data_IF_479557617415
#
_entry.id   IF_479557617415
#
_cell.length_a   1.000
_cell.length_b   1.000
_cell.length_c   1.000
_cell.angle_alpha   90.00
_cell.angle_beta   90.00
_cell.angle_gamma   90.00
#
_symmetry.space_group_name_H-M   'P 1'
#
loop_
_entity.id
_entity.type
_entity.pdbx_description
1 polymer ?
#
# COMPACT_ATOMS: atom_id res chain seq x y z
N UNK A 1 11.37 -42.92 -19.29
CA UNK A 1 11.03 -41.80 -19.84
C UNK A 1 10.51 -40.34 -18.48
N UNK A 2 9.99 -41.58 -17.75
CA UNK A 2 9.13 -41.11 -16.77
C UNK A 2 9.43 -40.32 -15.37
N UNK A 3 10.92 -40.20 -15.37
CA UNK A 3 11.79 -39.81 -13.80
C UNK A 3 12.07 -39.01 -13.83
N UNK A 4 11.98 -38.11 -15.22
CA UNK A 4 12.77 -36.65 -15.62
C UNK A 4 11.77 -35.28 -15.25
N UNK A 5 10.50 -35.79 -15.21
CA UNK A 5 9.15 -34.84 -15.12
C UNK A 5 9.20 -34.42 -13.74
N UNK A 6 9.07 -35.39 -13.13
CA UNK A 6 9.21 -34.95 -11.52
C UNK A 6 10.34 -34.37 -10.23
N UNK A 7 10.95 -34.15 -11.18
CA UNK A 7 12.33 -33.53 -10.10
C UNK A 7 12.37 -31.85 -11.20
N UNK A 8 12.07 -31.95 -11.42
CA UNK A 8 12.01 -30.28 -12.19
C UNK A 8 11.38 -29.48 -11.06
N UNK A 9 12.13 -29.08 -10.31
CA UNK A 9 11.99 -27.23 -9.64
C UNK A 9 11.92 -26.34 -10.54
N UNK A 10 11.17 -25.70 -10.36
CA UNK A 10 10.84 -24.74 -11.47
C UNK A 10 11.82 -23.95 -11.13
N UNK A 11 13.14 -23.37 -11.72
CA UNK A 11 14.22 -22.47 -11.34
C UNK A 11 13.70 -20.89 -11.85
N UNK A 12 13.18 -20.95 -10.49
CA UNK A 12 12.25 -19.18 -10.68
C UNK A 12 13.42 -18.48 -11.23
N UNK A 13 13.03 -17.70 -12.46
CA UNK A 13 13.79 -16.47 -13.06
C UNK A 13 14.88 -15.97 -12.14
N UNK A 14 15.81 -15.07 -11.92
CA UNK A 14 16.17 -13.89 -11.75
C UNK A 14 15.23 -12.90 -11.77
N UNK A 15 15.06 -12.08 -10.69
CA UNK A 15 14.37 -11.35 -10.62
C UNK A 15 14.28 -9.80 -11.50
N UNK A 16 13.22 -9.80 -12.62
CA UNK A 16 12.94 -9.17 -13.54
C UNK A 16 13.41 -7.85 -13.26
N UNK A 17 13.86 -6.84 -14.17
CA UNK A 17 13.83 -5.57 -13.47
C UNK A 17 12.46 -5.08 -13.30
N UNK A 18 12.61 -3.86 -12.03
CA UNK A 18 11.38 -3.54 -12.25
C UNK A 18 10.60 -3.07 -12.90
N UNK A 19 9.05 -2.97 -13.37
CA UNK A 19 8.63 -2.43 -14.53
C UNK A 19 8.74 -0.87 -14.38
N UNK A 20 8.58 -0.46 -15.62
CA UNK A 20 9.00 1.17 -15.71
C UNK A 20 7.86 2.06 -15.23
N UNK A 21 6.51 1.59 -15.32
CA UNK A 21 5.69 1.97 -14.42
C UNK A 21 5.89 2.11 -12.52
N UNK A 22 6.38 1.10 -12.38
CA UNK A 22 7.46 1.38 -10.50
C UNK A 22 8.39 2.80 -10.80
N UNK A 23 9.46 3.40 -11.96
CA UNK A 23 10.09 3.65 -11.76
C UNK A 23 10.10 5.57 -12.48
N UNK A 24 8.79 5.50 -12.98
CA UNK A 24 8.46 6.52 -12.87
C UNK A 24 8.48 7.84 -12.12
N UNK A 25 9.37 8.57 -12.33
CA UNK A 25 9.95 9.96 -11.25
C UNK A 25 8.93 10.92 -12.20
N UNK A 26 8.41 12.12 -11.23
CA UNK A 26 7.68 13.21 -11.55
C UNK A 26 6.22 12.84 -12.30
N UNK A 27 5.90 11.71 -12.39
CA UNK A 27 4.59 11.52 -12.69
C UNK A 27 3.37 11.28 -11.44
N UNK A 28 2.21 12.09 -11.43
CA UNK A 28 1.05 11.83 -10.53
C UNK A 28 0.96 10.79 -10.43
N UNK A 29 0.36 10.68 -9.28
CA UNK A 29 0.04 9.11 -8.45
C UNK A 29 -1.36 9.09 -9.29
N UNK A 30 -1.50 7.46 -9.24
CA UNK A 30 -2.37 6.83 -10.56
C UNK A 30 -2.35 6.70 -11.79
N UNK A 31 -1.24 7.24 -12.11
CA UNK A 31 -0.55 7.56 -13.83
C UNK A 31 -0.68 6.34 -14.39
N UNK A 32 -0.09 5.02 -13.72
CA UNK A 32 -0.21 3.16 -13.71
C UNK A 32 -1.31 2.91 -11.95
N UNK A 33 -1.69 2.32 -12.65
CA UNK A 33 -2.85 1.23 -11.83
C UNK A 33 -3.11 0.17 -12.48
N UNK A 34 -3.31 -0.56 -11.26
CA UNK A 34 -4.06 -2.16 -10.79
C UNK A 34 -5.25 -1.99 -10.60
N UNK A 35 -6.11 -2.65 -10.70
CA UNK A 35 -7.55 -3.00 -11.02
C UNK A 35 -8.12 -4.17 -10.15
N UNK A 36 -8.88 -4.46 -9.30
CA UNK A 36 -9.15 -5.57 -8.91
C UNK A 36 -10.21 -5.75 -7.93
N UNK A 37 -11.04 -6.46 -7.82
CA UNK A 37 -12.33 -6.76 -7.24
C UNK A 37 -12.45 -7.70 -6.30
N UNK A 38 -12.85 -7.20 -4.87
CA UNK A 38 -13.40 -7.45 -3.48
C UNK A 38 -14.62 -8.05 -3.11
N UNK A 39 -14.50 -9.05 -2.55
CA UNK A 39 -16.40 -9.37 -2.24
C UNK A 39 -16.86 -10.68 -2.42
N UNK A 40 -17.88 -10.85 -2.64
CA UNK A 40 -19.08 -10.32 -1.71
C UNK A 40 -18.95 -9.65 -0.84
N UNK A 41 -19.86 -7.99 -0.56
CA UNK A 41 -19.78 -7.83 1.49
C UNK A 41 -21.72 -7.67 1.30
N UNK A 42 -22.08 -7.82 2.36
CA UNK A 42 -23.72 -8.48 2.29
C UNK A 42 -24.31 -6.48 3.00
N UNK A 43 -24.50 -6.01 2.21
CA UNK A 43 -24.93 -4.50 2.42
C UNK A 43 -26.47 -4.52 2.58
N UNK A 44 -27.23 -3.81 3.87
CA UNK A 44 -28.32 -3.68 3.80
C UNK A 44 -28.95 -2.46 3.54
N UNK A 45 -29.99 -2.71 2.50
CA UNK A 45 -31.12 -1.69 1.86
C UNK A 45 -32.61 -1.97 2.18
N UNK A 46 -33.18 -0.76 3.10
CA UNK A 46 -34.09 -1.25 3.39
C UNK A 46 -34.32 -2.37 4.41
N UNK A 47 -35.08 -3.37 3.57
CA UNK A 47 -35.25 -4.42 4.62
C UNK A 47 -35.02 -5.54 3.77
N UNK A 48 -34.16 -5.68 3.13
CA UNK A 48 -33.31 -6.67 1.96
C UNK A 48 -31.37 -6.00 2.41
N UNK A 49 -31.01 -7.58 2.26
CA UNK A 49 -29.52 -7.68 1.87
C UNK A 49 -29.05 -7.54 1.13
N UNK A 50 -28.47 -6.82 0.15
CA UNK A 50 -27.60 -6.92 -1.04
C UNK A 50 -26.42 -7.17 -1.03
N UNK A 51 -25.75 -8.17 -1.99
CA UNK A 51 -24.26 -7.65 -2.00
C UNK A 51 -23.94 -6.58 -3.02
N UNK A 52 -22.73 -6.60 -2.51
CA UNK A 52 -22.04 -5.18 -2.98
C UNK A 52 -20.56 -5.84 -2.84
N UNK A 53 -19.65 -5.09 -4.07
CA UNK A 53 -18.54 -5.65 -4.49
C UNK A 53 -17.87 -4.35 -4.35
N UNK A 54 -15.97 -4.80 -4.10
CA UNK A 54 -15.34 -3.28 -3.90
C UNK A 54 -14.43 -2.95 -5.34
N UNK A 55 -13.99 -2.24 -5.48
CA UNK A 55 -13.34 -2.24 -6.87
C UNK A 55 -12.05 -1.54 -6.01
N UNK A 56 -11.10 -2.01 -6.11
CA UNK A 56 -9.76 -2.05 -5.43
C UNK A 56 -8.82 -1.23 -6.75
N UNK A 57 -8.48 -0.21 -6.73
CA UNK A 57 -7.38 0.55 -7.63
C UNK A 57 -5.88 0.64 -6.93
N UNK A 58 -4.90 0.51 -7.65
CA UNK A 58 -3.92 0.50 -6.39
C UNK A 58 -2.89 1.37 -7.18
N UNK A 59 -2.07 1.81 -7.04
CA UNK A 59 -1.16 3.49 -8.00
C UNK A 59 0.01 2.43 -7.73
N UNK A 60 0.56 1.87 -8.88
CA UNK A 60 1.85 1.68 -9.40
C UNK A 60 2.97 2.01 -9.03
N UNK A 61 3.20 3.29 -8.99
CA UNK A 61 4.61 4.45 -8.59
C UNK A 61 4.60 4.43 -6.99
N UNK A 62 3.20 4.82 -6.29
CA UNK A 62 3.45 5.82 -4.96
C UNK A 62 2.90 4.71 -4.12
N UNK A 63 2.38 3.34 -4.78
CA UNK A 63 1.51 2.25 -3.99
C UNK A 63 -0.07 2.50 -3.05
N UNK A 64 -0.22 4.34 -3.15
CA UNK A 64 -2.06 4.47 -3.21
C UNK A 64 -2.62 3.35 -3.59
N UNK A 65 -3.91 3.46 -2.24
CA UNK A 65 -4.36 2.41 -2.66
C UNK A 65 -6.16 3.53 -2.26
N UNK A 66 -7.09 2.92 -4.03
CA UNK A 66 -8.46 4.13 -4.10
C UNK A 66 -9.45 2.76 -4.15
N UNK A 67 -10.62 2.70 -3.23
CA UNK A 67 -11.60 2.00 -2.83
C UNK A 67 -12.74 2.63 -3.38
N UNK A 68 -13.43 2.23 -3.82
CA UNK A 68 -15.36 2.31 -4.46
C UNK A 68 -16.04 1.01 -4.65
N UNK A 69 -17.48 1.93 -4.11
CA UNK A 69 -18.48 0.70 -4.33
C UNK A 69 -18.98 0.10 -5.65
N UNK A 70 -19.09 -0.87 -6.02
CA UNK A 70 -19.73 -1.81 -7.20
C UNK A 70 -20.80 -2.11 -6.76
N UNK A 71 -22.31 -1.95 -7.27
CA UNK A 71 -23.91 -2.63 -6.90
C UNK A 71 -23.11 -4.05 -7.68
N UNK A 72 -22.97 -4.68 -8.57
CA UNK A 72 -22.55 -6.13 -8.92
C UNK A 72 -21.17 -6.00 -10.13
N UNK A 73 -21.28 -6.79 -10.16
CA UNK A 73 -19.86 -7.58 -11.04
C UNK A 73 -20.18 -7.37 -12.54
N UNK A 74 -21.14 -6.42 -12.74
CA UNK A 74 -21.63 -6.08 -14.02
C UNK A 74 -21.00 -4.99 -14.82
N UNK A 75 -20.26 -5.08 -16.11
CA UNK A 75 -19.33 -3.88 -16.83
C UNK A 75 -20.32 -2.79 -16.25
N UNK A 76 -21.20 -2.23 -16.21
CA UNK A 76 -22.42 -0.94 -15.79
C UNK A 76 -21.70 -0.76 -14.53
N UNK A 77 -21.41 -1.28 -13.88
CA UNK A 77 -21.04 -1.15 -12.44
C UNK A 77 -19.80 -0.82 -11.99
N UNK A 78 -18.60 -1.58 -13.25
CA UNK A 78 -17.33 -1.38 -13.25
C UNK A 78 -17.02 -0.05 -13.87
N UNK A 79 -17.52 0.80 -14.89
CA UNK A 79 -17.63 1.88 -15.52
C UNK A 79 -17.82 2.61 -14.36
N UNK A 80 -19.07 2.80 -13.95
CA UNK A 80 -19.50 4.09 -12.79
C UNK A 80 -18.16 4.21 -12.02
N UNK A 81 -17.68 2.42 -11.62
CA UNK A 81 -16.52 2.76 -10.03
C UNK A 81 -15.35 3.58 -10.70
N UNK A 82 -15.09 3.06 -12.35
CA UNK A 82 -14.12 3.67 -12.68
C UNK A 82 -13.73 5.04 -13.35
N UNK A 83 -15.26 5.88 -13.36
CA UNK A 83 -15.84 7.13 -13.57
C UNK A 83 -15.37 7.75 -12.57
N UNK A 84 -15.79 7.20 -11.14
CA UNK A 84 -15.41 7.81 -9.97
C UNK A 84 -14.44 7.97 -9.32
N UNK A 85 -13.41 7.04 -9.57
CA UNK A 85 -12.07 6.56 -9.08
C UNK A 85 -10.96 7.89 -10.33
N UNK A 86 -11.59 7.82 -11.72
CA UNK A 86 -11.23 9.14 -12.50
C UNK A 86 -11.26 10.49 -12.17
N UNK A 87 -12.70 10.75 -11.66
CA UNK A 87 -12.88 12.05 -11.36
C UNK A 87 -12.31 12.29 -10.02
N UNK A 88 -11.93 11.59 -9.35
CA UNK A 88 -11.48 12.14 -7.97
C UNK A 88 -9.70 12.19 -8.19
N UNK A 89 -9.08 11.22 -8.76
CA UNK A 89 -7.89 10.59 -8.34
C UNK A 89 -7.33 11.10 -10.08
N UNK A 90 -8.01 11.48 -11.14
CA UNK A 90 -7.18 11.86 -12.73
C UNK A 90 -7.37 10.39 -13.47
N UNK A 91 -7.43 10.60 -14.82
CA UNK A 91 -7.10 9.55 -15.88
C UNK A 91 -6.22 8.94 -15.67
N UNK A 92 -5.95 7.66 -15.88
CA UNK A 92 -4.40 7.03 -15.78
C UNK A 92 -4.55 7.00 -16.98
N UNK A 93 -2.92 6.94 -17.55
CA UNK A 93 -2.11 6.63 -18.54
C UNK A 93 -2.49 4.91 -18.72
N UNK A 94 -2.30 3.86 -17.81
CA UNK A 94 -2.49 3.10 -18.10
C UNK A 94 -3.39 1.85 -17.24
N UNK A 95 -3.98 1.10 -17.19
CA UNK A 95 -4.53 0.54 -16.27
C UNK A 95 -4.26 -1.00 -16.52
N UNK A 96 -4.49 -2.17 -15.28
CA UNK A 96 -3.70 -3.17 -15.73
C UNK A 96 -4.86 -3.96 -14.66
N UNK A 97 -5.78 -5.07 -15.17
CA UNK A 97 -6.57 -5.55 -14.72
C UNK A 97 -6.48 -7.48 -15.27
N UNK A 98 -6.97 -8.22 -14.28
CA UNK A 98 -7.26 -10.05 -14.90
C UNK A 98 -8.03 -9.69 -15.85
N UNK A 99 -8.10 -11.07 -16.56
CA UNK A 99 -9.43 -10.81 -17.80
C UNK A 99 -10.50 -11.18 -17.19
N UNK A 100 -11.16 -11.06 -16.61
CA UNK A 100 -12.71 -10.57 -15.93
C UNK A 100 -13.35 -10.45 -17.02
N UNK A 101 -14.53 -10.37 -17.03
CA UNK A 101 -15.71 -10.41 -18.71
C UNK A 101 -16.16 -8.67 -18.17
N UNK A 102 -16.23 -8.35 -16.83
CA UNK A 102 -16.22 -7.05 -16.27
C UNK A 102 -15.32 -6.27 -16.28
N UNK A 103 -14.53 -6.48 -16.52
CA UNK A 103 -13.02 -5.89 -17.20
C UNK A 103 -13.26 -5.23 -18.91
N UNK A 104 -13.04 -6.82 -19.36
CA UNK A 104 -12.98 -6.48 -20.70
C UNK A 104 -14.57 -5.65 -21.18
N UNK A 105 -15.38 -5.68 -20.65
CA UNK A 105 -16.97 -4.96 -21.05
C UNK A 105 -16.47 -3.81 -20.59
N UNK A 106 -15.84 -3.38 -19.84
CA UNK A 106 -15.63 -2.06 -19.45
C UNK A 106 -14.97 -1.24 -19.82
N UNK A 107 -13.91 -1.57 -20.53
CA UNK A 107 -12.75 -1.21 -21.67
C UNK A 107 -13.06 -1.35 -22.81
N UNK A 108 -14.13 -2.22 -23.47
CA UNK A 108 -14.50 -1.80 -25.02
C UNK A 108 -15.68 -0.94 -24.74
N UNK A 109 -16.62 -0.72 -23.36
CA UNK A 109 -17.65 0.46 -23.57
C UNK A 109 -16.53 1.70 -23.55
N UNK A 110 -15.74 1.64 -22.16
CA UNK A 110 -15.24 3.14 -22.36
C UNK A 110 -14.17 3.39 -23.33
N UNK A 111 -13.23 2.68 -24.17
CA UNK A 111 -12.92 3.30 -25.58
C UNK A 111 -14.36 3.39 -26.18
N UNK A 112 -15.17 3.18 -26.13
CA UNK A 112 -16.53 3.39 -27.70
C UNK A 112 -16.83 4.81 -26.80
N UNK A 113 -17.16 4.82 -25.62
CA UNK A 113 -17.54 6.33 -25.44
C UNK A 113 -15.97 7.58 -25.16
N UNK A 114 -14.94 6.97 -24.84
CA UNK A 114 -13.74 7.81 -25.25
C UNK A 114 -13.76 8.31 -27.21
N UNK A 115 -14.16 7.21 -27.83
CA UNK A 115 -14.05 7.36 -29.19
C UNK A 115 -14.93 8.04 -29.77
N UNK A 116 -16.50 8.33 -28.62
CA UNK A 116 -17.96 9.13 -29.23
C UNK A 116 -17.09 10.38 -28.50
N UNK A 117 -16.29 10.72 -27.49
CA UNK A 117 -16.41 12.09 -26.61
C UNK A 117 -15.08 12.68 -27.29
N UNK A 118 -14.12 12.27 -28.34
CA UNK A 118 -13.36 12.35 -29.32
C UNK A 118 -13.38 13.08 -30.25
N UNK A 119 -14.89 13.23 -30.59
CA UNK A 119 -15.33 14.18 -31.55
C UNK A 119 -15.79 15.72 -30.99
N UNK A 120 -16.19 15.27 -29.86
CA UNK A 120 -16.71 16.56 -29.31
C UNK A 120 -15.46 17.80 -27.99
N UNK A 121 -14.91 16.76 -27.63
CA UNK A 121 -13.88 17.56 -25.95
C UNK A 121 -13.27 16.33 -25.82
N UNK A 122 -11.86 17.40 -25.77
CA UNK A 122 -10.60 16.36 -25.81
C UNK A 122 -10.25 16.13 -24.23
N UNK A 123 -10.12 17.40 -23.14
CA UNK A 123 -9.43 17.59 -22.48
C UNK A 123 -10.69 17.10 -20.70
N UNK A 124 -11.29 16.66 -20.73
CA UNK A 124 -12.21 16.99 -19.37
C UNK A 124 -12.30 15.67 -18.85
N UNK A 125 -12.12 14.42 -19.01
CA UNK A 125 -12.40 12.90 -18.44
C UNK A 125 -11.59 12.10 -18.47
N UNK A 126 -10.71 11.83 -19.82
CA UNK A 126 -9.76 11.25 -19.85
C UNK A 126 -8.43 11.23 -20.82
N UNK A 127 -7.35 10.74 -20.40
CA UNK A 127 -6.31 10.90 -21.33
C UNK A 127 -6.79 10.06 -22.12
N UNK A 128 -6.75 10.54 -23.86
CA UNK A 128 -7.02 10.08 -24.96
C UNK A 128 -6.45 8.81 -25.41
N UNK A 129 -5.15 8.60 -24.89
CA UNK A 129 -4.65 7.21 -24.57
C UNK A 129 -4.53 6.15 -23.70
N UNK A 130 -5.41 5.86 -22.51
CA UNK A 130 -5.44 5.55 -21.53
C UNK A 130 -5.53 4.17 -21.92
N UNK A 131 -4.29 3.55 -21.89
CA UNK A 131 -4.14 1.57 -22.15
C UNK A 131 -4.74 0.91 -21.29
N UNK A 132 -5.50 -0.20 -21.48
CA UNK A 132 -5.80 -1.26 -20.67
C UNK A 132 -4.97 -2.10 -21.34
N UNK A 133 -4.08 -2.53 -19.89
CA UNK A 133 -3.14 -4.13 -20.39
C UNK A 133 -4.11 -4.88 -19.46
N UNK A 134 -4.31 -6.11 -20.37
CA UNK A 134 -5.25 -7.23 -19.05
C UNK A 134 -3.84 -8.15 -18.99
N UNK A 135 -4.08 -8.79 -17.78
CA UNK A 135 -2.88 -10.23 -17.44
C UNK A 135 -2.71 -11.16 -18.68
N UNK A 136 -1.77 -11.87 -18.50
CA UNK A 136 -1.64 -13.05 -19.51
C UNK A 136 -2.47 -14.48 -18.60
N UNK A 137 -2.96 -15.36 -19.10
CA UNK A 137 -3.95 -16.14 -18.03
C UNK A 137 -2.92 -16.64 -17.26
N UNK A 138 -2.21 -16.79 -17.06
CA UNK A 138 -1.12 -17.46 -16.07
C UNK A 138 0.49 -16.87 -15.87
N UNK A 139 0.68 -15.93 -15.89
CA UNK A 139 1.57 -15.50 -14.95
C UNK A 139 0.82 -13.93 -14.31
N UNK A 140 1.08 -14.65 -12.58
CA UNK A 140 0.68 -13.59 -11.78
C UNK A 140 2.73 -13.21 -11.59
N UNK A 141 3.34 -13.60 -11.73
CA UNK A 141 4.83 -13.00 -11.54
C UNK A 141 5.33 -12.09 -11.69
N UNK A 142 4.73 -11.33 -12.97
CA UNK A 142 5.32 -9.71 -13.25
C UNK A 142 5.37 -8.17 -12.08
N UNK A 143 3.80 -8.95 -10.85
CA UNK A 143 3.87 -7.70 -9.98
C UNK A 143 4.43 -8.04 -8.52
N UNK A 144 5.08 -8.92 -8.12
CA UNK A 144 5.19 -9.02 -6.81
C UNK A 144 5.42 -8.58 -5.44
N UNK A 145 5.43 -7.19 -5.72
CA UNK A 145 5.38 -6.75 -4.06
C UNK A 145 4.13 -5.84 -4.80
N UNK A 146 3.28 -5.55 -5.27
CA UNK A 146 2.15 -4.91 -5.55
C UNK A 146 0.94 -5.60 -5.35
N UNK A 147 1.31 -7.21 -6.01
CA UNK A 147 -0.06 -8.15 -5.69
C UNK A 147 -0.18 -9.06 -4.02
N UNK A 148 1.23 -8.04 -3.94
CA UNK A 148 1.10 -9.05 -1.93
C UNK A 148 0.63 -7.58 -1.26
N UNK A 149 0.47 -6.27 -1.56
CA UNK A 149 -0.47 -5.42 -1.32
C UNK A 149 -1.30 -5.06 -1.18
N UNK A 150 -1.95 -6.06 -2.56
CA UNK A 150 -3.55 -5.79 -2.46
C UNK A 150 -3.98 -7.11 -2.42
N UNK A 151 -3.20 -8.35 -2.07
CA UNK A 151 -3.54 -9.59 -1.52
C UNK A 151 -3.92 -9.24 0.22
N UNK A 152 -2.69 -8.38 1.06
CA UNK A 152 -3.02 -7.79 2.71
C UNK A 152 -4.10 -6.87 2.63
N UNK A 153 -4.21 -6.65 1.70
CA UNK A 153 -6.03 -5.18 1.71
C UNK A 153 -7.20 -5.97 1.81
N UNK A 154 -7.12 -7.03 0.47
CA UNK A 154 -7.80 -8.13 0.45
C UNK A 154 -8.02 -8.79 1.78
N UNK A 155 -7.23 -9.82 2.38
CA UNK A 155 -7.32 -10.38 3.28
C UNK A 155 -7.85 -9.57 4.57
N UNK A 156 -7.37 -8.09 4.86
CA UNK A 156 -8.08 -7.15 5.56
C UNK A 156 -9.24 -6.73 5.60
N UNK A 157 -9.68 -6.46 4.22
CA UNK A 157 -11.32 -6.30 3.76
C UNK A 157 -12.02 -7.31 4.59
N UNK A 158 -11.73 -8.20 3.85
CA UNK A 158 -12.38 -9.74 4.61
C UNK A 158 -13.30 -9.78 5.78
N UNK A 159 -12.32 -9.13 6.87
CA UNK A 159 -13.11 -8.80 7.86
C UNK A 159 -14.11 -7.69 8.14
N UNK A 160 -14.16 -7.20 7.26
CA UNK A 160 -15.76 -6.09 7.45
C UNK A 160 -17.11 -7.02 6.87
N UNK A 161 -16.88 -8.38 6.55
CA UNK A 161 -17.84 -9.26 6.74
C UNK A 161 -18.37 -9.59 8.25
N UNK A 162 -19.70 -9.32 8.44
CA UNK A 162 -20.13 -8.95 9.55
C UNK A 162 -21.27 -10.05 9.80
N UNK A 163 -21.97 -10.44 10.98
CA UNK A 163 -23.17 -11.17 11.75
C UNK A 163 -23.84 -10.18 10.73
N UNK A 164 -23.89 -8.66 11.35
CA UNK A 164 -24.86 -7.94 11.09
C UNK A 164 -24.03 -7.06 9.97
N UNK A 165 -24.99 -7.14 9.03
CA UNK A 165 -25.02 -6.24 7.61
C UNK A 165 -24.84 -4.86 8.03
N UNK A 166 -23.67 -4.03 7.66
CA UNK A 166 -23.90 -2.33 7.42
C UNK A 166 -25.20 -1.63 6.43
N UNK A 167 -25.55 -0.65 6.73
CA UNK A 167 -26.32 0.08 5.55
C UNK A 167 -25.51 0.57 4.84
N UNK A 168 -25.81 1.02 3.81
CA UNK A 168 -24.83 1.71 2.36
C UNK A 168 -23.76 2.34 3.06
N UNK A 169 -24.71 3.63 3.07
CA UNK A 169 -23.46 5.32 3.88
C UNK A 169 -22.70 4.46 5.20
N UNK A 170 -23.06 3.74 5.91
CA UNK A 170 -22.13 2.98 6.45
C UNK A 170 -20.60 2.60 5.96
N UNK A 171 -21.41 1.11 5.16
CA UNK A 171 -20.35 0.47 4.45
C UNK A 171 -19.54 1.35 3.43
N UNK A 172 -20.08 2.66 2.69
CA UNK A 172 -19.26 3.48 2.16
C UNK A 172 -18.05 4.80 2.74
N UNK A 173 -18.65 4.86 4.18
CA UNK A 173 -17.37 5.48 4.99
C UNK A 173 -16.61 4.62 5.60
N UNK A 174 -17.27 2.90 5.80
CA UNK A 174 -15.90 2.69 6.02
C UNK A 174 -14.96 2.35 5.43
N UNK A 175 -15.23 2.30 3.80
CA UNK A 175 -14.37 1.70 3.02
C UNK A 175 -13.56 3.41 2.73
N UNK A 176 -13.95 4.23 2.55
CA UNK A 176 -12.97 5.49 3.34
C UNK A 176 -12.33 5.95 3.47
N UNK A 177 -12.88 5.65 5.36
CA UNK A 177 -11.88 5.25 6.04
C UNK A 177 -10.72 4.48 6.31
N UNK A 178 -10.89 3.29 5.43
CA UNK A 178 -10.23 2.03 5.30
C UNK A 178 -8.93 2.63 4.43
N UNK A 179 -9.35 3.12 3.58
CA UNK A 179 -8.69 3.65 2.34
C UNK A 179 -7.36 4.68 2.93
N UNK A 180 -8.04 5.83 3.72
CA UNK A 180 -7.61 6.64 4.39
C UNK A 180 -6.54 5.80 5.55
N UNK A 181 -6.89 4.53 6.39
CA UNK A 181 -6.01 4.12 6.78
C UNK A 181 -5.01 3.38 6.40
N UNK A 182 -5.23 2.58 4.97
CA UNK A 182 -4.42 2.03 4.25
C UNK A 182 -3.50 3.16 3.87
N UNK A 183 -3.59 4.35 3.33
CA UNK A 183 -2.74 5.07 3.00
C UNK A 183 -1.81 5.72 4.15
N UNK A 184 -1.98 6.23 5.07
CA UNK A 184 -1.60 6.51 6.29
C UNK A 184 0.18 5.59 6.53
N UNK A 185 -0.26 4.21 5.71
CA UNK A 185 1.72 3.76 5.68
C UNK A 185 2.57 4.24 5.53
N UNK A 186 3.53 3.56 6.32
CA UNK A 186 5.10 4.28 5.62
C UNK A 186 5.64 3.54 4.16
N UNK A 187 6.11 4.54 3.29
CA UNK A 187 6.65 4.29 2.05
C UNK A 187 8.20 3.83 2.16
N UNK A 188 8.85 4.61 2.90
CA UNK A 188 10.63 5.09 3.04
C UNK A 188 10.52 4.90 4.65
N UNK A 189 11.85 4.44 4.54
CA UNK A 189 11.97 5.06 5.95
C UNK A 189 13.06 6.38 5.70
N UNK A 190 12.94 7.33 7.00
CA UNK A 190 12.89 8.64 7.41
C UNK A 190 14.15 7.94 8.15
N UNK A 191 15.26 8.49 8.20
CA UNK A 191 16.30 9.12 9.23
C UNK A 191 15.82 9.35 10.90
N UNK A 192 15.59 8.99 11.67
CA UNK A 192 15.91 9.57 13.16
C UNK A 192 17.09 10.63 13.59
N UNK A 193 17.26 11.05 12.68
CA UNK A 193 18.15 12.05 12.64
C UNK A 193 17.49 13.58 13.33
N UNK A 194 16.45 13.42 13.14
CA UNK A 194 15.60 14.92 13.71
C UNK A 194 14.49 13.62 14.30
N UNK A 195 14.14 14.39 15.27
CA UNK A 195 12.82 13.81 16.26
C UNK A 195 11.35 13.43 16.14
N UNK A 196 10.98 14.85 14.30
CA UNK A 196 10.29 15.05 14.57
C UNK A 196 10.23 14.70 12.52
N UNK A 197 10.55 14.19 12.12
CA UNK A 197 10.90 13.90 10.53
C UNK A 197 9.77 12.48 10.51
N UNK A 198 8.51 13.19 9.77
CA UNK A 198 7.27 11.76 9.54
C UNK A 198 7.75 11.17 8.40
N UNK A 199 7.21 9.94 8.64
CA UNK A 199 7.69 9.15 7.40
C UNK A 199 6.83 9.39 5.85
N UNK A 200 7.66 8.92 5.09
CA UNK A 200 6.76 9.17 4.01
C UNK A 200 5.72 8.60 3.80
N UNK A 201 4.36 8.49 3.26
CA UNK A 201 3.29 8.26 3.09
C UNK A 201 3.04 8.09 2.30
N UNK A 202 1.75 7.69 1.36
CA UNK A 202 1.06 7.20 0.19
C UNK A 202 -0.14 9.06 0.60
N UNK A 203 -0.60 9.05 1.88
CA UNK A 203 -1.30 10.34 1.83
C UNK A 203 -0.67 11.42 1.24
N UNK A 204 0.85 11.64 1.95
CA UNK A 204 1.81 12.63 1.29
C UNK A 204 1.89 12.91 -0.47
N UNK A 205 1.34 12.36 -0.90
CA UNK A 205 1.38 12.30 -2.62
C UNK A 205 -0.46 12.35 -2.44
N UNK A 206 -1.06 12.15 -1.64
CA UNK A 206 -2.40 12.42 -2.76
C UNK A 206 -3.30 13.75 -1.51
N UNK A 207 -2.45 13.94 -0.54
CA UNK A 207 -3.43 15.34 0.32
C UNK A 207 -2.07 16.41 0.92
N UNK A 208 -0.74 16.16 0.06
CA UNK A 208 0.33 16.81 0.49
C UNK A 208 0.27 17.32 1.62
N UNK A 209 -0.02 15.90 2.53
CA UNK A 209 0.27 15.67 3.85
C UNK A 209 -0.41 14.36 4.45
N UNK A 210 0.43 14.37 5.83
CA UNK A 210 0.20 12.65 6.03
C UNK A 210 -1.29 12.15 6.35
N UNK A 211 -1.94 13.37 6.48
CA UNK A 211 -3.23 13.35 7.00
C UNK A 211 -3.08 12.50 8.24
N UNK A 212 -2.81 13.44 9.35
CA UNK A 212 -2.78 13.69 10.89
C UNK A 212 -4.37 13.24 11.15
N UNK A 213 -5.03 12.19 10.54
CA UNK A 213 -6.04 11.67 11.81
C UNK A 213 -5.28 10.80 12.68
N UNK A 214 -4.78 11.28 13.23
CA UNK A 214 -4.52 10.85 14.95
C UNK A 214 -5.30 11.16 15.57
N UNK A 215 -6.32 9.78 15.43
CA UNK A 215 -7.20 9.74 16.66
C UNK A 215 -7.04 9.38 17.94
N UNK A 216 -7.57 10.28 19.33
CA UNK A 216 -7.09 10.14 19.84
C UNK A 216 -7.19 9.19 20.79
N UNK A 217 -6.26 8.41 21.69
CA UNK A 217 -6.37 6.92 22.10
C UNK A 217 -7.07 7.11 22.78
N UNK A 218 -7.66 5.15 22.01
CA UNK A 218 -9.39 5.04 22.90
C UNK A 218 -10.02 5.42 24.28
N UNK A 219 -10.21 6.18 24.14
CA UNK A 219 -11.32 6.11 25.23
C UNK A 219 -12.28 4.80 25.40
N UNK A 220 -12.06 3.46 26.18
CA UNK A 220 -12.76 2.32 26.02
C UNK A 220 -14.34 2.56 25.83
N UNK A 221 -14.29 1.82 24.58
CA UNK A 221 -16.18 1.69 23.76
C UNK A 221 -16.97 1.31 24.67
N UNK A 222 -17.64 2.11 25.20
CA UNK A 222 -18.82 1.47 25.92
C UNK A 222 -19.69 0.37 24.90
N UNK A 223 -19.70 -0.49 24.82
CA UNK A 223 -20.28 -1.64 23.87
C UNK A 223 -21.91 -1.49 24.04
N UNK A 224 -22.66 -0.75 24.74
CA UNK A 224 -24.18 -0.64 24.84
C UNK A 224 -24.02 0.59 23.75
N UNK A 225 -22.72 1.33 23.84
CA UNK A 225 -23.61 2.67 22.62
C UNK A 225 -23.39 2.59 21.31
N UNK A 226 -22.49 1.12 21.03
CA UNK A 226 -21.30 0.67 20.17
C UNK A 226 -22.89 -0.05 19.06
N UNK A 227 -23.83 -0.68 19.85
CA UNK A 227 -24.80 -1.67 18.94
C UNK A 227 -25.93 -0.92 18.69
N UNK A 228 -26.00 0.77 18.92
CA UNK A 228 -26.89 1.52 18.47
C UNK A 228 -26.78 2.44 17.64
N UNK A 229 -25.33 2.89 16.88
CA UNK A 229 -25.15 3.78 16.32
C UNK A 229 -25.06 3.23 15.34
N UNK A 230 -24.79 3.97 13.92
CA UNK A 230 -23.97 4.04 12.52
C UNK A 230 -22.87 3.79 13.05
N UNK A 231 -22.13 5.10 13.42
CA UNK A 231 -20.58 5.48 14.24
C UNK A 231 -20.18 4.60 14.63
N UNK A 232 -21.02 3.77 15.66
CA UNK A 232 -19.97 2.54 16.12
C UNK A 232 -19.82 1.28 15.61
N UNK A 233 -20.96 1.14 14.79
CA UNK A 233 -20.37 0.14 13.55
C UNK A 233 -19.59 0.34 12.91
N UNK A 234 -19.14 1.34 12.05
CA UNK A 234 -18.15 2.00 11.32
C UNK A 234 -16.68 1.75 12.62
N UNK A 235 -16.96 2.09 13.53
CA UNK A 235 -15.29 1.76 14.84
C UNK A 235 -15.14 0.66 14.64
N UNK A 236 -15.89 -0.25 15.12
CA UNK A 236 -15.76 -1.87 15.14
C UNK A 236 -15.37 -2.13 14.23
N UNK A 237 -15.88 -2.02 12.82
CA UNK A 237 -15.42 -2.38 11.81
C UNK A 237 -13.94 -2.15 11.37
N UNK A 238 -13.26 -0.48 11.84
CA UNK A 238 -12.13 -0.12 11.32
C UNK A 238 -11.39 -1.15 12.30
N UNK A 239 -11.18 -1.17 13.51
CA UNK A 239 -10.52 -2.08 15.01
C UNK A 239 -10.49 -3.29 14.22
N UNK A 240 -11.56 -3.91 13.62
CA UNK A 240 -11.38 -5.41 13.22
C UNK A 240 -9.88 -5.03 11.94
N UNK A 241 -10.35 -4.45 11.22
CA UNK A 241 -9.45 -4.17 9.70
C UNK A 241 -8.33 -3.28 9.98
N UNK A 242 -7.79 -2.90 10.80
CA UNK A 242 -6.85 -2.16 11.68
C UNK A 242 -5.74 -3.36 12.09
N UNK A 243 -6.23 -4.10 12.97
CA UNK A 243 -5.85 -5.81 13.67
C UNK A 243 -5.38 -6.32 12.85
N UNK A 244 -6.17 -6.60 11.52
CA UNK A 244 -5.87 -7.59 10.49
C UNK A 244 -4.90 -7.48 9.49
N UNK A 245 -4.77 -5.91 8.93
CA UNK A 245 -3.81 -5.16 7.82
C UNK A 245 -3.05 -5.15 8.71
N UNK A 246 -2.31 -4.87 10.15
CA UNK A 246 -1.32 -4.68 10.37
C UNK A 246 -0.82 -6.07 10.73
N UNK A 247 -1.18 -7.18 11.19
CA UNK A 247 -0.65 -8.84 10.97
C UNK A 247 -0.12 -9.45 9.63
N UNK A 248 -1.12 -8.39 8.60
CA UNK A 248 -1.08 -9.04 6.91
C UNK A 248 0.32 -7.91 6.63
N UNK A 249 0.26 -6.70 7.04
CA UNK A 249 1.50 -6.21 5.96
C UNK A 249 2.59 -5.93 6.81
N UNK A 250 2.75 -6.01 8.38
CA UNK A 250 4.27 -5.94 8.56
C UNK A 250 5.27 -7.06 8.30
N UNK A 251 4.58 -8.08 8.07
CA UNK A 251 5.48 -9.35 7.87
C UNK A 251 6.44 -9.00 6.11
N UNK A 252 5.65 -8.11 5.07
CA UNK A 252 6.20 -7.88 4.00
C UNK A 252 7.03 -6.34 4.21
N UNK A 253 6.75 -5.87 5.56
CA UNK A 253 7.97 -4.61 5.79
C UNK A 253 9.39 -5.55 6.23
N UNK A 254 9.45 -6.02 7.27
CA UNK A 254 10.48 -7.25 7.94
C UNK A 254 11.03 -7.69 7.24
N UNK A 255 10.05 -8.67 6.36
CA UNK A 255 11.02 -9.92 5.49
C UNK A 255 11.73 -9.23 3.77
N UNK A 256 12.35 -8.62 4.00
CA UNK A 256 13.24 -8.10 2.94
C UNK A 256 14.22 -8.93 3.46
N UNK A 257 14.63 -10.57 3.24
CA UNK A 257 15.38 -11.54 2.98
C UNK A 257 14.52 -12.36 1.66
N UNK A 258 15.89 -12.65 1.19
CA UNK A 258 15.33 -12.99 -0.07
C UNK A 258 15.57 -14.68 0.41
N UNK A 259 14.45 -15.32 0.29
CA UNK A 259 13.52 -16.70 0.36
C UNK A 259 14.48 -18.10 1.03
N UNK A 260 15.29 -17.98 1.65
CA UNK A 260 16.28 -19.28 1.70
C UNK A 260 17.44 -19.10 3.10
N UNK A 261 17.40 -18.04 4.15
CA UNK A 261 17.85 -17.47 4.83
C UNK A 261 16.71 -17.47 6.36
N UNK A 262 17.97 -18.05 7.41
CA UNK A 262 17.23 -17.09 8.84
C UNK A 262 17.45 -15.84 8.89
N UNK A 263 15.98 -15.25 9.18
CA UNK A 263 16.20 -13.61 9.30
C UNK A 263 17.25 -13.23 10.46
N UNK A 264 17.92 -12.27 10.40
CA UNK A 264 18.69 -11.41 10.79
C UNK A 264 18.32 -11.42 12.76
N UNK A 265 18.75 -11.92 13.23
CA UNK A 265 18.22 -11.74 14.87
C UNK A 265 18.10 -10.27 14.74
N UNK A 266 17.30 -9.44 15.62
CA UNK A 266 16.95 -7.90 16.26
C UNK A 266 18.46 -8.10 17.03
N UNK A 267 19.29 -6.84 16.35
CA UNK A 267 20.36 -6.30 16.88
C UNK A 267 20.44 -5.07 17.67
N UNK A 268 20.90 -4.34 18.38
CA UNK A 268 21.17 -3.09 19.05
C UNK A 268 21.44 -2.20 18.04
N UNK A 269 20.87 -0.90 17.77
CA UNK A 269 20.91 -0.06 16.81
C UNK A 269 19.78 -0.46 15.48
N UNK A 270 19.60 -1.53 15.71
CA UNK A 270 17.94 -1.68 14.43
C UNK A 270 17.44 -0.65 14.40
N UNK A 271 16.61 -0.11 13.55
CA UNK A 271 15.37 0.73 14.00
C UNK A 271 14.20 -0.42 13.68
N UNK A 272 13.39 0.17 14.16
CA UNK A 272 12.04 -0.78 14.36
C UNK A 272 10.64 -0.04 13.97
N UNK A 273 9.34 0.02 13.70
CA UNK A 273 8.14 0.05 13.62
C UNK A 273 8.09 -0.71 14.92
N UNK A 274 7.40 -0.02 15.96
CA UNK A 274 6.86 -0.79 16.58
C UNK A 274 5.18 -0.79 16.88
N UNK A 275 4.55 -2.19 17.01
CA UNK A 275 3.29 -2.84 16.68
C UNK A 275 2.29 -2.74 17.64
N UNK A 276 1.74 -1.75 18.15
CA UNK A 276 0.78 -1.77 18.72
C UNK A 276 -0.75 -1.84 18.22
N UNK A 277 -1.46 -2.69 18.98
CA UNK A 277 -2.75 -3.23 18.14
C UNK A 277 -3.74 -2.16 18.99
N UNK A 278 -3.25 -1.31 19.95
CA UNK A 278 -4.14 -0.85 20.53
C UNK A 278 -4.66 0.87 19.78
N UNK A 279 -3.70 1.62 19.42
CA UNK A 279 -3.82 2.48 18.93
C UNK A 279 -4.38 2.38 17.12
N UNK A 280 -5.52 3.21 16.37
CA UNK A 280 -5.42 2.59 15.14
C UNK A 280 -4.59 4.05 14.33
N UNK A 281 -3.87 3.62 12.82
CA UNK A 281 -3.13 4.62 12.16
C UNK A 281 -1.92 5.06 13.41
N UNK A 282 -1.76 4.35 14.08
CA UNK A 282 -0.10 4.99 14.44
C UNK A 282 0.97 4.10 14.64
N UNK A 283 1.89 4.41 14.02
CA UNK A 283 3.57 3.83 13.22
C UNK A 283 4.25 4.41 14.12
N UNK A 284 3.70 3.89 15.48
CA UNK A 284 5.70 4.62 16.40
C UNK A 284 6.81 3.71 16.08
N UNK A 285 7.80 4.81 15.92
CA UNK A 285 9.11 4.20 15.74
C UNK A 285 10.11 4.35 16.67
N UNK A 286 11.27 3.44 16.26
CA UNK A 286 12.02 4.19 17.30
C UNK A 286 13.44 2.95 17.26
N UNK A 287 14.66 2.78 17.72
CA UNK A 287 16.08 2.53 18.08
C UNK A 287 15.82 1.31 19.06
N UNK A 288 16.08 0.17 18.36
CA UNK A 288 17.01 -0.84 19.53
C UNK A 288 17.90 -0.65 20.51
N UNK A 289 18.08 -0.16 21.44
CA UNK A 289 18.84 0.15 22.77
C UNK A 289 19.28 -1.21 23.34
N UNK A 290 18.75 -1.98 23.26
CA UNK A 290 19.32 -3.44 23.92
C UNK A 290 18.29 -4.98 23.55
N UNK A 291 18.45 -5.83 23.36
CA UNK A 291 18.08 -7.07 23.29
C UNK A 291 18.17 -8.27 24.22
N UNK A 292 17.35 -8.77 24.71
CA UNK A 292 17.13 -10.19 25.51
C UNK A 292 17.22 -10.85 25.03
N UNK A 293 18.04 -12.53 24.70
CA UNK A 293 18.01 -13.62 24.17
C UNK A 293 17.65 -14.49 25.20
N UNK A 294 16.78 -15.27 24.79
CA UNK A 294 16.64 -16.77 25.70
C UNK A 294 17.40 -17.25 26.00
N UNK A 295 16.66 -18.30 26.32
CA UNK A 295 17.58 -19.56 26.84
C UNK A 295 18.14 -20.32 25.67
N UNK A 296 17.46 -20.17 24.47
CA UNK A 296 17.80 -20.89 22.92
C UNK A 296 18.76 -19.46 22.28
N UNK A 297 19.08 -18.84 22.62
CA UNK A 297 20.20 -17.62 22.03
C UNK A 297 19.33 -16.46 21.31
N UNK A 298 17.82 -16.78 21.10
CA UNK A 298 17.04 -15.75 20.03
C UNK A 298 16.22 -15.21 20.88
N UNK A 299 16.19 -13.69 20.69
CA UNK A 299 16.17 -12.48 21.15
C UNK A 299 14.77 -12.25 21.28
N UNK A 300 14.10 -12.32 22.36
CA UNK A 300 12.53 -12.35 22.37
C UNK A 300 12.09 -11.28 22.50
N UNK A 301 12.89 -10.10 23.42
CA UNK A 301 12.27 -8.97 23.90
C UNK A 301 13.95 -7.87 23.65
N UNK A 302 13.13 -6.91 23.58
CA UNK A 302 14.32 -5.21 23.41
C UNK A 302 13.30 -4.46 24.19
N UNK A 303 14.72 -3.51 24.53
CA UNK A 303 14.22 -1.97 24.77
C UNK A 303 14.20 -1.20 23.43
N UNK A 304 13.53 -0.23 23.47
CA UNK A 304 13.45 0.20 22.45
C UNK A 304 13.03 2.07 22.57
N UNK A 305 14.19 2.74 21.89
CA UNK A 305 14.04 4.59 22.17
C UNK A 305 12.98 4.87 21.30
N UNK A 306 12.03 5.57 21.77
CA UNK A 306 11.40 6.38 20.89
C UNK A 306 11.34 8.10 21.15
N UNK A 307 10.50 8.76 20.54
CA UNK A 307 10.24 10.11 20.88
C UNK A 307 9.41 10.16 22.36
N UNK A 308 8.49 9.48 23.00
CA UNK A 308 8.19 9.36 24.22
C UNK A 308 8.61 8.61 24.92
N UNK A 309 9.94 8.18 24.87
CA UNK A 309 11.16 7.58 26.15
C UNK A 309 11.25 6.24 25.12
N UNK A 310 11.40 5.38 26.51
CA UNK A 310 12.13 3.95 26.39
C UNK A 310 10.75 2.66 26.65
N UNK A 311 10.24 2.48 25.53
CA UNK A 311 9.71 1.27 25.92
C UNK A 311 10.22 -0.26 26.10
N UNK A 312 10.13 -1.04 26.61
CA UNK A 312 10.25 -2.76 26.44
C UNK A 312 9.32 -3.42 25.60
N UNK A 313 9.80 -4.14 24.79
CA UNK A 313 8.47 -4.57 23.53
C UNK A 313 9.15 -6.17 23.02
N UNK A 314 8.36 -7.08 23.24
CA UNK A 314 8.52 -8.45 22.61
C UNK A 314 9.07 -8.29 20.88
N UNK A 315 10.40 -9.25 20.57
CA UNK A 315 10.78 -8.99 19.26
C UNK A 315 9.55 -9.13 17.94
N UNK A 316 8.63 -10.16 18.50
CA UNK A 316 7.11 -10.24 17.45
C UNK A 316 6.82 -8.95 16.81
N UNK A 317 6.44 -8.14 18.05
CA UNK A 317 5.78 -6.77 18.29
C UNK A 317 7.10 -5.87 17.32
N UNK A 318 8.10 -6.18 16.85
CA UNK A 318 9.13 -5.22 16.16
C UNK A 318 9.23 -5.52 14.97
N UNK A 319 9.13 -4.65 13.54
CA UNK A 319 9.58 -4.53 12.54
C UNK A 319 10.89 -4.25 12.04
N UNK A 320 11.84 -4.84 11.70
CA UNK A 320 13.26 -4.20 11.35
C UNK A 320 13.14 -3.29 9.80
N UNK A 321 13.47 -2.19 10.03
CA UNK A 321 13.55 -1.48 8.54
C UNK A 321 14.77 -1.80 7.81
N UNK A 322 15.07 -2.52 7.18
CA UNK A 322 16.13 -2.45 6.48
C UNK A 322 16.68 -1.31 5.60
N UNK A 323 17.87 -0.96 6.23
CA UNK A 323 18.57 0.12 6.00
C UNK A 323 19.82 -0.17 5.03
N UNK A 324 19.79 -0.37 4.22
CA UNK A 324 21.40 -0.49 2.94
C UNK A 324 21.78 1.26 3.40
N UNK A 325 22.45 1.29 4.03
CA UNK A 325 23.08 2.52 4.24
C UNK A 325 24.12 2.97 2.77
N UNK A 326 23.60 4.10 2.20
CA UNK A 326 24.46 4.65 1.26
C UNK A 326 25.16 5.67 2.36
N UNK A 327 26.45 5.69 2.39
CA UNK A 327 27.71 6.69 2.33
C UNK A 327 27.48 7.43 3.66
N UNK A 328 28.49 6.35 4.85
CA UNK A 328 29.87 7.55 5.67
C UNK A 328 30.43 8.54 4.59
N UNK A 329 29.85 9.33 4.44
CA UNK A 329 30.82 10.45 3.91
C UNK A 329 31.96 10.83 4.68
N UNK A 330 32.94 10.20 5.00
CA UNK A 330 34.45 10.40 6.13
C UNK A 330 35.03 9.99 4.56
N UNK A 331 36.28 11.53 4.03
CA UNK A 331 37.41 11.11 3.80
C UNK A 331 37.38 11.94 1.91
N UNK A 332 37.94 13.28 2.31
CA UNK A 332 38.24 13.64 1.17
C UNK A 332 38.46 15.04 0.36
N UNK A 333 39.01 16.13 1.64
CA UNK A 333 39.24 17.71 1.36
C UNK A 333 40.38 17.38 0.61
N UNK A 334 40.61 17.44 -0.62
CA UNK A 334 41.71 17.68 -1.55
C UNK A 334 41.63 18.99 -1.91
N UNK A 335 43.07 19.74 -1.44
CA UNK A 335 42.86 21.55 -2.07
C UNK A 335 42.98 21.44 -3.69
N UNK A 336 42.62 22.23 -3.98
CA UNK A 336 42.51 23.03 -5.47
C UNK A 336 43.94 23.94 -5.19
N UNK A 337 45.31 23.57 -5.05
CA UNK A 337 46.26 24.10 -6.09
C UNK A 337 46.32 24.78 -7.07
N UNK A 338 46.32 26.16 -7.10
CA UNK A 338 46.92 27.09 -8.43
C UNK A 338 48.07 26.16 -9.22
N UNK A 339 47.46 26.52 -10.74
CA UNK A 339 48.51 25.44 -11.90
C UNK A 339 48.14 26.90 -13.02
N UNK A 340 48.62 27.77 -13.61
CA UNK A 340 48.60 28.71 -14.51
C UNK A 340 49.05 28.05 -15.95
N UNK A 341 48.96 28.76 -16.90
CA UNK A 341 49.56 28.97 -18.41
C UNK A 341 49.37 27.45 -18.93
N UNK A 342 48.90 27.63 -20.78
CA UNK A 342 48.86 28.79 -21.26
C UNK A 342 48.43 28.49 -23.33
N UNK A 343 47.90 29.47 -23.95
CA UNK A 343 48.08 29.14 -25.26
C UNK A 343 46.81 28.65 -26.34
N UNK A 344 46.59 29.70 -27.15
CA UNK A 344 45.37 29.62 -27.57
C UNK A 344 45.41 28.80 -29.39
N UNK A 345 44.92 29.31 -30.44
CA UNK A 345 44.66 30.51 -30.96
C UNK A 345 43.30 30.64 -31.16
N UNK A 346 43.09 32.38 -31.71
CA UNK A 346 42.11 33.18 -32.48
C UNK A 346 42.22 33.07 -33.86
N UNK A 347 40.72 32.50 -34.49
CA UNK A 347 40.83 32.90 -35.59
C UNK A 347 39.14 33.27 -35.99
N UNK A 348 39.00 34.84 -36.35
CA UNK A 348 38.38 35.63 -36.79
C UNK A 348 36.65 35.42 -36.75
#
# INVERSE_FOLDING_TARGET
MWCTVNKGSPRVPRMASLPECRLAAYVRPFTFVGVDYCGPYFVRIGRNNVKRWVVLFVCQTVRAIHLEVASSLSTDSCILAVRRFIARRGAPMEIYSDQGTNFQGANKELKNELRKINRTLSDTFTNRDTLWRFNPPSTPHMGGSWERLIRSVKIALNTLSTSKNPSEETFQTILIEVEAMVNSRPLTYVPLVTENEEALTPNHFLMLSSSETVQPAKQPVDISKTLRTNWGHVQEALDRMWKRWIREYLPTISRRTKWFKESKPLQTGDLVIIVDEGVRNSWVRGKVLRTYPGKDGRVRVADVQTSGGVLQRAAAKLAVLDIAGSGTAEGSLQQYESGNVGDGPTLY
#
